data_IF_930344613487
#
_entry.id   IF_930344613487
#
_cell.length_a   1.000
_cell.length_b   1.000
_cell.length_c   1.000
_cell.angle_alpha   90.00
_cell.angle_beta   90.00
_cell.angle_gamma   90.00
#
_symmetry.space_group_name_H-M   'P 1'
#
loop_
_entity.id
_entity.type
_entity.pdbx_description
1 polymer ?
#
# COMPACT_ATOMS: atom_id res chain seq x y z
N UNK A 1 9.64 19.60 10.14
CA UNK A 1 10.63 17.97 10.47
C UNK A 1 10.10 17.05 10.45
N UNK A 2 10.92 15.99 9.38
CA UNK A 2 10.39 14.55 9.23
C UNK A 2 10.44 13.70 9.95
N UNK A 3 10.04 12.99 10.58
CA UNK A 3 9.68 11.46 11.05
C UNK A 3 9.91 10.58 10.38
N UNK A 4 10.21 9.33 11.06
CA UNK A 4 10.08 8.08 10.68
C UNK A 4 9.34 6.88 11.06
N UNK A 5 8.70 6.79 10.06
CA UNK A 5 7.35 5.79 10.22
C UNK A 5 7.43 4.00 9.13
N UNK A 6 7.07 3.26 10.15
CA UNK A 6 6.72 1.84 9.17
C UNK A 6 5.51 1.60 8.74
N UNK A 7 6.06 1.67 7.58
CA UNK A 7 4.12 1.43 6.75
C UNK A 7 3.63 0.05 6.05
N UNK A 8 2.97 -0.56 6.76
CA UNK A 8 2.52 -1.94 5.46
C UNK A 8 1.76 -1.31 4.81
N UNK A 9 1.88 -1.88 3.20
CA UNK A 9 0.87 -1.72 2.35
C UNK A 9 0.34 -3.09 1.49
N UNK A 10 -0.69 -3.22 0.86
CA UNK A 10 -0.54 -4.19 -0.31
C UNK A 10 -2.16 -4.49 -0.21
N UNK A 11 -2.22 -5.95 -1.01
CA UNK A 11 -3.38 -6.55 -1.13
C UNK A 11 -3.75 -7.77 -0.28
N UNK A 12 -5.08 -8.00 -0.76
CA UNK A 12 -5.25 -9.85 -0.02
C UNK A 12 -4.38 -10.81 -0.02
N UNK A 13 -3.58 -10.53 -1.20
CA UNK A 13 -2.57 -11.59 -1.62
C UNK A 13 -1.07 -11.05 -1.24
N UNK A 14 -1.09 -10.14 -0.90
CA UNK A 14 0.30 -9.56 -1.31
C UNK A 14 0.79 -8.52 -0.20
N UNK A 15 2.00 -8.66 0.69
CA UNK A 15 1.37 -7.15 1.86
C UNK A 15 2.92 -6.97 1.52
N UNK A 16 3.69 -5.33 1.60
CA UNK A 16 5.19 -5.59 1.62
C UNK A 16 5.15 -4.12 2.59
N UNK A 17 6.53 -4.11 3.54
CA UNK A 17 6.86 -3.08 4.46
C UNK A 17 7.84 -1.88 3.90
N UNK A 18 7.75 -0.55 4.27
CA UNK A 18 8.76 0.12 3.95
C UNK A 18 8.80 1.07 5.15
N UNK A 19 10.08 1.75 5.25
CA UNK A 19 10.47 2.89 6.25
C UNK A 19 10.25 3.68 5.80
N UNK A 20 9.52 5.15 5.84
CA UNK A 20 9.39 5.69 5.24
C UNK A 20 9.77 7.18 6.28
N UNK A 21 10.27 8.19 5.49
CA UNK A 21 10.67 9.71 6.20
C UNK A 21 9.48 10.48 5.94
N UNK A 22 8.51 11.31 6.42
CA UNK A 22 7.44 11.74 6.83
C UNK A 22 7.24 13.14 7.44
N UNK A 23 6.61 14.02 6.67
CA UNK A 23 6.31 15.17 7.62
C UNK A 23 5.35 15.17 8.81
N UNK A 24 4.40 14.24 8.20
CA UNK A 24 3.67 13.37 9.26
C UNK A 24 2.92 12.29 8.99
N UNK A 25 1.99 11.62 10.04
CA UNK A 25 1.32 10.60 10.51
C UNK A 25 0.33 10.33 8.62
N UNK A 26 -0.15 11.50 8.78
CA UNK A 26 -1.08 11.85 7.46
C UNK A 26 -0.53 11.93 5.98
N UNK A 27 0.74 12.54 6.31
CA UNK A 27 1.92 11.94 4.63
C UNK A 27 2.31 10.73 4.59
N UNK A 28 2.33 9.57 5.62
CA UNK A 28 2.85 8.29 5.68
C UNK A 28 1.24 7.76 5.26
N UNK A 29 0.49 8.06 5.51
CA UNK A 29 -0.69 6.96 5.33
C UNK A 29 -1.35 7.63 4.09
N UNK A 30 -1.26 8.43 3.84
CA UNK A 30 -1.39 9.04 1.91
C UNK A 30 -0.65 7.98 1.19
N UNK A 31 0.49 7.88 1.14
CA UNK A 31 1.62 7.19 0.75
C UNK A 31 1.20 5.66 0.27
N UNK A 32 0.94 5.47 2.16
CA UNK A 32 0.94 3.78 1.94
C UNK A 32 -0.38 3.54 1.19
N UNK A 33 -1.37 4.40 1.37
CA UNK A 33 -2.55 4.09 0.18
C UNK A 33 -2.26 3.90 -1.46
N UNK A 34 -1.27 5.05 -1.44
CA UNK A 34 -0.93 4.94 -2.81
C UNK A 34 -0.31 3.45 -3.31
N UNK A 35 0.99 3.23 -2.22
CA UNK A 35 1.69 2.03 -2.83
C UNK A 35 1.02 0.73 -2.79
N UNK A 36 -0.06 0.97 -1.83
CA UNK A 36 -1.31 -0.42 -1.95
C UNK A 36 -1.77 -0.23 -3.07
N UNK A 37 -2.48 0.97 -3.74
CA UNK A 37 -3.28 1.00 -4.98
C UNK A 37 -2.08 0.15 -6.24
N UNK A 38 -0.92 0.77 -6.13
CA UNK A 38 0.26 0.31 -7.07
C UNK A 38 0.67 -1.17 -6.93
N UNK A 39 0.62 -1.56 -5.61
CA UNK A 39 0.74 -2.83 -5.81
C UNK A 39 -0.60 -4.24 -6.16
N UNK A 40 -1.74 -3.22 -5.79
CA UNK A 40 -3.25 -3.96 -6.71
C UNK A 40 -2.82 -4.04 -8.15
N UNK A 41 -2.72 -3.18 -8.67
CA UNK A 41 -2.62 -2.62 -10.12
C UNK A 41 -1.87 -3.83 -10.74
N UNK A 42 -0.73 -4.04 -9.95
CA UNK A 42 0.36 -4.74 -10.27
C UNK A 42 -0.02 -6.02 -10.49
N UNK A 43 -0.97 -6.60 -9.71
CA UNK A 43 -1.23 -8.19 -10.03
C UNK A 43 -2.90 -8.41 -10.39
N UNK A 44 -2.84 -8.75 -11.97
CA UNK A 44 -3.88 -8.92 -12.74
C UNK A 44 -5.04 -9.61 -12.45
N UNK A 45 -4.39 -10.91 -10.98
CA UNK A 45 -5.73 -11.47 -10.66
C UNK A 45 -7.03 -10.69 -9.32
N UNK A 46 -6.85 -8.89 -9.73
CA UNK A 46 -7.65 -8.78 -8.80
C UNK A 46 -9.17 -8.00 -9.72
N UNK A 47 -9.10 -7.96 -11.59
CA UNK A 47 -10.09 -7.84 -12.25
C UNK A 47 -11.05 -8.62 -11.81
N UNK A 48 -12.39 -8.00 -12.16
CA UNK A 48 -13.28 -8.62 -12.31
C UNK A 48 -13.58 -10.13 -14.02
N UNK A 49 -13.71 -11.09 -13.49
CA UNK A 49 -14.54 -11.72 -14.60
C UNK A 49 -14.65 -11.45 -15.47
N UNK A 50 -14.16 -11.83 -16.76
CA UNK A 50 -15.06 -11.25 -18.29
C UNK A 50 -16.31 -11.50 -18.05
N UNK A 51 -16.75 -12.75 -17.85
CA UNK A 51 -18.37 -12.96 -17.78
C UNK A 51 -19.17 -12.09 -16.28
N UNK A 52 -18.49 -11.62 -15.38
CA UNK A 52 -18.98 -10.52 -14.59
C UNK A 52 -19.28 -9.29 -15.30
N UNK A 53 -18.29 -9.03 -16.77
CA UNK A 53 -18.91 -7.90 -17.32
C UNK A 53 -18.88 -7.82 -18.69
N UNK A 54 -19.34 -9.06 -19.15
CA UNK A 54 -20.31 -9.30 -20.53
C UNK A 54 -21.16 -8.23 -20.80
N UNK A 55 -22.09 -7.55 -19.80
CA UNK A 55 -22.85 -6.58 -20.48
C UNK A 55 -22.76 -5.00 -19.68
N UNK A 56 -21.22 -4.90 -19.23
CA UNK A 56 -21.16 -3.59 -18.53
C UNK A 56 -20.36 -3.04 -19.64
N UNK A 57 -20.29 -1.67 -19.45
CA UNK A 57 -19.43 -0.88 -20.53
C UNK A 57 -18.59 -0.54 -19.93
N UNK A 58 -17.03 -0.04 -20.57
CA UNK A 58 -15.94 0.48 -20.00
C UNK A 58 -16.08 1.48 -18.57
N UNK A 59 -16.90 2.32 -18.07
CA UNK A 59 -16.98 3.11 -17.21
C UNK A 59 -17.64 2.40 -15.92
N UNK A 60 -18.68 1.22 -16.14
CA UNK A 60 -19.08 0.37 -15.15
C UNK A 60 -18.11 -0.92 -14.96
N UNK A 61 -17.48 -1.11 -15.65
CA UNK A 61 -15.73 -1.92 -15.13
C UNK A 61 -15.17 -1.45 -14.36
N UNK A 62 -14.85 0.05 -14.99
CA UNK A 62 -13.54 0.99 -14.03
C UNK A 62 -14.08 0.72 -12.43
N UNK A 63 -15.71 1.63 -12.38
CA UNK A 63 -16.30 1.79 -11.04
C UNK A 63 -16.00 0.18 -10.21
N UNK A 64 -16.53 -0.49 -11.10
CA UNK A 64 -16.34 -2.03 -10.33
C UNK A 64 -14.89 -2.49 -9.55
N UNK A 65 -14.43 -2.14 -10.64
CA UNK A 65 -12.63 -2.58 -10.27
C UNK A 65 -11.84 -1.49 -9.13
N UNK A 66 -12.58 -0.17 -9.36
CA UNK A 66 -12.09 0.42 -8.07
C UNK A 66 -12.92 0.60 -6.75
N UNK A 67 -14.01 -0.41 -6.92
CA UNK A 67 -15.11 -0.51 -5.94
C UNK A 67 -14.24 -1.85 -5.38
N UNK A 68 -13.69 -2.80 -6.10
CA UNK A 68 -12.82 -3.93 -5.27
C UNK A 68 -11.68 -3.38 -5.22
N UNK A 69 -10.92 -2.80 -5.62
CA UNK A 69 -9.58 -2.46 -4.76
C UNK A 69 -9.53 -1.97 -3.78
N UNK A 70 -10.68 -0.77 -3.60
CA UNK A 70 -10.90 -0.43 -2.09
C UNK A 70 -10.68 -1.31 -1.12
N UNK A 71 -11.63 -2.20 -1.46
CA UNK A 71 -12.11 -3.05 -0.44
C UNK A 71 -10.79 -4.41 -0.21
N UNK A 72 -10.22 -4.31 -1.32
CA UNK A 72 -9.12 -5.56 -0.94
C UNK A 72 -8.04 -4.87 -0.23
N UNK A 73 -7.59 -3.42 -0.75
CA UNK A 73 -6.47 -2.92 -0.25
C UNK A 73 -5.82 -2.82 0.69
N UNK A 74 -4.98 -2.91 1.80
CA UNK A 74 -4.81 -2.68 2.93
C UNK A 74 -3.55 -1.90 3.17
N UNK A 75 -3.41 -1.33 4.09
CA UNK A 75 -2.12 -0.21 4.59
C UNK A 75 -2.43 0.09 6.19
N UNK A 76 -1.13 0.15 6.44
CA UNK A 76 -1.10 0.24 8.02
C UNK A 76 0.20 1.16 8.43
N UNK A 77 0.36 2.15 9.54
CA UNK A 77 1.13 3.25 9.47
C UNK A 77 1.36 3.32 11.08
N UNK A 78 2.40 2.89 11.43
CA UNK A 78 3.00 3.36 13.06
C UNK A 78 4.40 4.48 12.31
N UNK A 79 4.37 4.69 13.70
CA UNK A 79 5.86 5.47 14.34
C UNK A 79 6.63 4.77 14.06
N UNK A 80 8.01 4.87 13.54
CA UNK A 80 9.23 3.78 13.39
C UNK A 80 9.37 3.83 15.40
N UNK A 81 9.93 2.68 15.37
CA UNK A 81 10.62 2.54 17.08
C UNK A 81 11.97 2.08 16.53
N UNK A 82 12.99 2.65 17.51
CA UNK A 82 14.48 2.79 16.76
C UNK A 82 14.45 1.28 18.02
N UNK A 83 13.74 0.96 19.31
CA UNK A 83 13.75 -0.37 19.90
C UNK A 83 13.40 -1.62 19.49
N UNK A 84 12.13 -1.30 18.38
CA UNK A 84 11.82 -2.69 17.90
C UNK A 84 12.45 -3.42 16.99
N UNK A 85 12.73 -4.55 17.29
CA UNK A 85 13.59 -5.54 16.69
C UNK A 85 12.90 -5.43 15.28
N UNK A 86 11.22 -5.54 15.10
CA UNK A 86 10.68 -6.12 13.62
C UNK A 86 11.19 -4.56 12.94
N UNK A 87 11.24 -3.18 13.08
CA UNK A 87 11.48 -2.20 12.75
C UNK A 87 12.72 -2.21 12.43
N UNK A 88 13.67 -2.77 13.05
CA UNK A 88 14.99 -2.32 12.84
C UNK A 88 15.46 -3.16 11.86
N UNK A 89 14.87 -4.34 11.52
CA UNK A 89 14.99 -5.48 10.72
C UNK A 89 14.53 -4.84 9.34
N UNK A 90 13.29 -4.25 9.07
CA UNK A 90 13.03 -3.78 7.70
C UNK A 90 13.77 -2.61 7.40
N UNK A 91 14.46 -1.74 8.16
CA UNK A 91 15.31 -0.58 8.48
C UNK A 91 16.49 -1.48 7.54
N UNK A 92 16.99 -2.21 8.33
CA UNK A 92 17.97 -3.38 7.53
C UNK A 92 17.91 -3.69 6.10
N UNK A 93 16.89 -4.02 6.06
CA UNK A 93 16.48 -4.76 4.67
C UNK A 93 16.78 -3.56 3.42
N UNK A 94 16.46 -2.35 4.11
CA UNK A 94 16.24 -0.84 3.11
C UNK A 94 17.91 -0.35 3.37
N UNK A 95 18.73 -1.45 3.35
CA UNK A 95 20.41 -0.84 3.89
C UNK A 95 20.32 0.87 4.95
N UNK A 96 19.80 0.65 5.82
CA UNK A 96 19.69 1.90 6.73
C UNK A 96 19.38 3.05 6.40
N UNK A 97 18.70 2.80 5.05
CA UNK A 97 18.02 4.60 4.21
C UNK A 97 16.41 4.19 4.02
N UNK A 98 15.75 5.31 4.90
CA UNK A 98 14.77 5.55 4.76
C UNK A 98 14.12 5.91 3.30
N UNK A 99 13.18 5.72 2.80
CA UNK A 99 12.55 6.56 1.73
C UNK A 99 11.66 7.59 2.15
N UNK A 100 12.14 8.37 1.00
CA UNK A 100 12.06 10.02 1.62
C UNK A 100 10.88 10.52 0.91
N UNK A 101 9.68 10.58 1.67
CA UNK A 101 8.19 11.37 0.71
C UNK A 101 8.39 13.00 0.68
#
# INVERSE_FOLDING_TARGET
>A
MKNLYLIEYGCSICSEHLVVLAESEECANEFAYQEAQSVYWSYDCNYPAEEDCEDMNEEEIAELAEQDMEQDIRYFVELYDPNNEEHQAHMRDQNNKPHEI
#
